data_IF_333833833763
#
_entry.id   IF_333833833763
#
_cell.length_a   1.000
_cell.length_b   1.000
_cell.length_c   1.000
_cell.angle_alpha   90.00
_cell.angle_beta   90.00
_cell.angle_gamma   90.00
#
_symmetry.space_group_name_H-M   'P 1'
#
loop_
_entity.id
_entity.type
_entity.pdbx_description
1 polymer ?
#
# COMPACT_ATOMS: atom_id res chain seq x y z
N UNK A 1 -24.85 -22.57 1.24
CA UNK A 1 -23.08 -21.90 0.93
C UNK A 1 -22.99 -21.50 2.78
N UNK A 2 -21.68 -21.48 3.31
CA UNK A 2 -21.41 -20.84 4.30
C UNK A 2 -21.55 -18.83 4.32
N UNK A 3 -22.07 -18.46 5.53
CA UNK A 3 -22.12 -16.82 5.20
C UNK A 3 -20.60 -16.11 4.57
N UNK A 4 -20.06 -16.73 5.58
CA UNK A 4 -18.57 -16.09 5.50
C UNK A 4 -17.94 -16.67 4.34
N UNK A 5 -18.20 -17.57 3.07
CA UNK A 5 -17.68 -17.81 2.23
C UNK A 5 -18.20 -17.05 0.97
N UNK A 6 -19.15 -15.96 1.09
CA UNK A 6 -20.12 -15.34 0.50
C UNK A 6 -19.19 -13.82 0.77
N UNK A 7 -18.84 -13.39 2.17
CA UNK A 7 -18.16 -12.01 2.50
C UNK A 7 -16.55 -12.61 2.09
N UNK A 8 -16.06 -13.60 2.18
CA UNK A 8 -14.38 -13.74 1.89
C UNK A 8 -14.59 -13.20 0.22
N UNK A 9 -15.57 -14.03 -0.81
CA UNK A 9 -15.21 -13.74 -2.06
C UNK A 9 -15.82 -12.06 -2.39
N UNK A 10 -17.04 -11.46 -1.96
CA UNK A 10 -16.68 -9.87 -2.21
C UNK A 10 -15.79 -9.30 -1.47
N UNK A 11 -15.38 -9.14 -0.46
CA UNK A 11 -13.82 -8.83 -0.21
C UNK A 11 -12.64 -9.34 -1.07
N UNK A 12 -12.41 -10.26 -1.88
CA UNK A 12 -11.61 -10.82 -2.46
C UNK A 12 -10.24 -11.52 -1.64
N UNK A 13 -10.94 -12.33 -0.30
CA UNK A 13 -10.27 -12.76 0.53
C UNK A 13 -10.07 -14.24 0.54
N UNK A 14 -8.75 -15.43 0.29
CA UNK A 14 -8.88 -16.23 -0.02
C UNK A 14 -8.64 -17.87 1.49
N UNK A 15 -8.38 -16.60 2.93
CA UNK A 15 -7.73 -17.26 4.02
C UNK A 15 -9.25 -17.53 4.41
N UNK A 16 -9.82 -19.16 4.64
CA UNK A 16 -10.94 -19.77 5.04
C UNK A 16 -10.82 -19.67 6.75
N UNK A 17 -9.63 -18.85 7.38
CA UNK A 17 -9.64 -18.62 8.79
C UNK A 17 -9.84 -17.68 9.49
N UNK A 18 -10.54 -16.89 8.66
CA UNK A 18 -11.09 -15.81 9.07
C UNK A 18 -12.99 -16.20 8.76
N UNK A 19 -13.40 -15.55 10.25
CA UNK A 19 -14.84 -16.17 10.44
C UNK A 19 -15.26 -14.52 10.77
N UNK A 20 -16.18 -14.05 10.26
CA UNK A 20 -17.19 -13.03 10.31
C UNK A 20 -17.58 -13.16 11.63
N UNK A 21 -18.34 -12.12 12.05
CA UNK A 21 -18.60 -11.65 13.21
C UNK A 21 -20.26 -10.29 13.53
N UNK A 22 -21.01 -10.55 13.78
CA UNK A 22 -22.06 -9.23 14.00
C UNK A 22 -21.81 -8.90 14.82
N UNK A 23 -22.15 -7.42 14.79
CA UNK A 23 -22.12 -6.11 15.55
C UNK A 23 -23.02 -6.47 16.49
N UNK A 24 -23.58 -5.85 17.69
CA UNK A 24 -24.45 -5.53 18.35
C UNK A 24 -26.09 -5.71 17.87
N UNK A 25 -26.01 -4.85 16.40
CA UNK A 25 -27.40 -4.66 15.88
C UNK A 25 -27.63 -5.74 14.79
N UNK A 26 -26.68 -6.95 14.74
CA UNK A 26 -27.02 -7.90 14.14
C UNK A 26 -26.50 -7.78 12.80
N UNK A 27 -25.38 -6.95 12.58
CA UNK A 27 -24.88 -6.95 10.99
C UNK A 27 -23.36 -6.92 11.40
N UNK A 28 -23.19 -7.12 9.59
CA UNK A 28 -22.06 -7.82 9.57
C UNK A 28 -20.84 -6.64 9.20
N UNK A 29 -21.40 -6.00 8.94
CA UNK A 29 -20.35 -4.41 8.35
C UNK A 29 -21.37 -3.75 8.54
N UNK A 30 -20.48 -2.07 8.92
CA UNK A 30 -21.03 -0.91 9.45
C UNK A 30 -20.13 0.32 8.85
N UNK A 31 -21.12 1.32 8.74
CA UNK A 31 -20.45 3.11 8.10
C UNK A 31 -19.52 3.44 9.62
N UNK A 32 -18.42 4.14 9.55
CA UNK A 32 -18.16 4.54 10.39
C UNK A 32 -16.89 5.76 9.33
N UNK A 33 -16.46 6.74 10.22
CA UNK A 33 -15.52 7.98 9.24
C UNK A 33 -13.90 7.58 10.07
N UNK A 34 -13.09 7.92 8.81
CA UNK A 34 -12.03 8.01 9.11
C UNK A 34 -10.77 8.63 8.82
N UNK A 35 -10.11 9.63 9.18
CA UNK A 35 -9.46 10.79 8.66
C UNK A 35 -9.45 11.91 9.76
N UNK A 36 -9.23 13.08 9.45
CA UNK A 36 -9.12 14.02 10.58
C UNK A 36 -9.66 15.68 9.31
N UNK A 37 -10.54 16.76 9.80
CA UNK A 37 -10.90 17.57 9.48
C UNK A 37 -11.04 17.54 7.57
N UNK A 38 -10.96 18.04 7.09
CA UNK A 38 -11.16 17.96 5.55
C UNK A 38 -11.08 16.47 4.65
N UNK A 39 -10.40 15.48 5.34
CA UNK A 39 -10.06 14.48 4.89
C UNK A 39 -11.00 13.46 5.84
N UNK A 40 -11.70 13.68 6.33
CA UNK A 40 -12.39 12.74 7.17
C UNK A 40 -13.48 12.26 5.66
N UNK A 41 -13.06 11.02 6.19
CA UNK A 41 -14.35 9.94 4.75
C UNK A 41 -15.33 9.03 5.34
N UNK A 42 -15.80 8.38 4.26
CA UNK A 42 -17.07 7.52 4.96
C UNK A 42 -16.19 6.24 4.43
N UNK A 43 -16.08 5.20 5.49
CA UNK A 43 -15.35 3.91 5.85
C UNK A 43 -16.72 2.61 5.84
N UNK A 44 -16.68 1.71 5.15
CA UNK A 44 -17.56 0.17 5.20
C UNK A 44 -16.75 -0.43 6.03
N UNK A 45 -16.87 -1.01 7.21
CA UNK A 45 -15.96 -1.77 8.29
C UNK A 45 -17.06 -3.32 8.44
N UNK A 46 -15.79 -3.94 8.04
CA UNK A 46 -16.21 -5.58 8.62
C UNK A 46 -15.38 -5.97 9.56
N UNK A 47 -16.22 -6.96 10.77
CA UNK A 47 -14.67 -7.45 11.74
C UNK A 47 -15.25 -8.66 11.61
N UNK A 48 -14.25 -9.33 11.99
CA UNK A 48 -13.76 -10.65 11.76
C UNK A 48 -12.75 -11.01 12.66
N UNK A 49 -12.91 -12.39 13.01
CA UNK A 49 -12.00 -13.36 13.62
C UNK A 49 -10.88 -13.92 12.90
N UNK A 50 -9.60 -13.71 13.04
CA UNK A 50 -8.84 -15.13 12.48
C UNK A 50 -8.13 -16.37 13.64
N UNK A 51 -8.67 -17.26 13.35
CA UNK A 51 -8.39 -18.83 14.61
C UNK A 51 -8.03 -19.67 13.72
N UNK A 52 -7.19 -20.39 14.20
CA UNK A 52 -6.64 -22.21 13.59
C UNK A 52 -6.15 -22.50 15.16
N UNK A 53 -6.06 -23.78 14.86
CA UNK A 53 -5.29 -24.34 15.66
C UNK A 53 -3.95 -24.86 15.48
N UNK A 54 -2.83 -24.95 16.20
CA UNK A 54 -1.28 -25.06 15.94
C UNK A 54 -1.01 -26.18 16.74
N UNK A 55 -0.67 -27.16 16.04
CA UNK A 55 0.03 -28.09 16.48
C UNK A 55 1.66 -28.27 16.99
N UNK A 56 2.21 -27.34 16.46
CA UNK A 56 3.36 -27.08 16.52
C UNK A 56 3.42 -25.65 16.88
N UNK A 57 5.05 -25.05 17.66
CA UNK A 57 5.63 -23.96 17.63
C UNK A 57 6.25 -23.64 16.71
N UNK A 58 6.26 -22.97 15.77
CA UNK A 58 7.36 -21.94 14.95
C UNK A 58 9.05 -22.11 14.97
N UNK A 59 9.04 -21.95 16.35
CA UNK A 59 10.29 -21.38 16.77
C UNK A 59 11.08 -22.78 17.82
N UNK A 60 10.58 -23.71 18.21
CA UNK A 60 10.88 -25.00 19.06
C UNK A 60 10.30 -25.72 18.70
N UNK A 61 9.88 -26.23 17.50
CA UNK A 61 8.67 -27.48 16.99
C UNK A 61 8.29 -28.32 17.79
N UNK A 62 8.44 -28.59 18.97
CA UNK A 62 7.68 -29.02 19.87
C UNK A 62 6.27 -29.09 19.59
N UNK A 63 5.63 -30.25 19.43
CA UNK A 63 3.86 -30.31 19.15
C UNK A 63 3.44 -30.19 20.85
N UNK A 64 2.39 -29.84 20.72
CA UNK A 64 1.29 -29.67 21.78
C UNK A 64 1.53 -28.79 22.48
N UNK A 65 2.77 -27.75 22.72
CA UNK A 65 3.06 -26.53 24.00
C UNK A 65 2.24 -25.25 23.48
N UNK A 66 1.53 -25.53 22.45
CA UNK A 66 0.74 -24.22 22.06
C UNK A 66 0.05 -23.83 22.72
N UNK A 67 -0.51 -22.74 23.62
CA UNK A 67 -2.17 -22.09 23.91
C UNK A 67 -2.55 -21.03 23.55
N UNK A 68 -3.51 -20.69 23.48
CA UNK A 68 -4.33 -19.33 23.71
C UNK A 68 -3.93 -18.76 24.91
N UNK A 69 -3.46 -17.73 23.96
CA UNK A 69 -2.99 -16.40 24.68
C UNK A 69 -4.14 -14.82 24.98
N UNK A 70 -4.91 -14.88 23.85
CA UNK A 70 -5.89 -13.88 24.16
C UNK A 70 -5.83 -13.01 22.35
N UNK A 71 -6.11 -12.17 22.47
CA UNK A 71 -6.30 -11.54 21.05
C UNK A 71 -5.47 -9.90 20.79
N UNK A 72 -5.39 -10.02 19.49
CA UNK A 72 -4.90 -8.61 18.74
C UNK A 72 -6.35 -8.61 18.04
N UNK A 73 -6.87 -7.06 17.98
CA UNK A 73 -7.43 -6.79 16.82
C UNK A 73 -6.26 -5.59 15.77
N UNK A 74 -6.82 -5.74 14.47
CA UNK A 74 -6.22 -4.58 13.69
C UNK A 74 -6.96 -4.09 12.41
N UNK A 75 -7.39 -3.10 12.47
CA UNK A 75 -7.77 -2.63 11.11
C UNK A 75 -6.91 -2.62 9.73
N UNK A 76 -7.82 -3.48 8.57
CA UNK A 76 -6.61 -3.66 7.88
C UNK A 76 -7.35 -3.04 6.31
N UNK A 77 -7.07 -2.55 5.74
CA UNK A 77 -6.98 -2.09 4.73
C UNK A 77 -7.67 -2.83 3.13
N UNK A 78 -8.49 -3.13 2.66
CA UNK A 78 -8.82 -4.30 1.75
C UNK A 78 -9.38 -3.38 0.10
N UNK A 79 -8.91 -3.24 -0.91
CA UNK A 79 -9.59 -3.02 -1.84
C UNK A 79 -11.05 -3.46 -1.76
N UNK A 80 -11.97 -2.48 -1.70
CA UNK A 80 -13.32 -2.83 -2.28
C UNK A 80 -13.64 -2.47 -3.83
N UNK A 81 -14.61 -2.86 -3.99
CA UNK A 81 -15.10 -2.55 -5.86
C UNK A 81 -16.55 -1.59 -5.33
N UNK A 82 -16.83 -1.13 -3.93
CA UNK A 82 -17.88 -0.16 -3.22
C UNK A 82 -16.55 1.14 -3.73
N UNK A 83 -17.29 2.16 -3.63
CA UNK A 83 -16.92 3.93 -3.73
C UNK A 83 -16.10 4.23 -2.30
N UNK A 84 -16.48 2.88 -1.64
CA UNK A 84 -16.11 3.53 0.09
C UNK A 84 -15.01 3.02 0.48
N UNK A 85 -13.90 3.54 1.10
CA UNK A 85 -12.85 2.78 1.79
C UNK A 85 -13.35 1.67 2.62
N UNK A 86 -12.96 0.25 2.20
CA UNK A 86 -13.03 -1.11 2.71
C UNK A 86 -12.13 -1.20 3.89
N UNK A 87 -12.70 -1.67 5.02
CA UNK A 87 -11.71 -1.69 5.71
C UNK A 87 -12.40 -3.17 6.56
N UNK A 88 -11.59 -4.26 7.28
CA UNK A 88 -11.32 -5.35 8.01
C UNK A 88 -11.20 -5.31 9.45
N UNK A 89 -11.96 -4.76 10.02
CA UNK A 89 -11.55 -5.21 11.95
C UNK A 89 -10.75 -6.42 11.79
N UNK A 90 -10.19 -6.96 11.97
CA UNK A 90 -9.42 -8.24 12.07
C UNK A 90 -8.73 -8.73 13.50
N UNK A 91 -9.93 -9.36 14.44
CA UNK A 91 -9.28 -9.78 15.10
C UNK A 91 -8.33 -11.21 15.69
N UNK A 92 -6.93 -11.19 15.84
CA UNK A 92 -6.13 -12.16 15.23
C UNK A 92 -5.77 -13.01 16.64
N UNK A 93 -5.90 -14.05 16.54
CA UNK A 93 -5.37 -15.22 17.83
C UNK A 93 -4.08 -14.99 18.38
N UNK A 94 -3.48 -14.75 19.46
CA UNK A 94 -2.28 -14.74 19.91
C UNK A 94 -2.08 -16.07 20.57
N UNK A 95 -0.54 -16.70 20.25
CA UNK A 95 -0.60 -17.86 20.94
C UNK A 95 0.77 -17.61 21.68
N UNK A 96 0.93 -19.03 22.55
CA UNK A 96 1.89 -18.74 24.08
C UNK A 96 2.28 -20.22 23.80
N UNK A 97 3.93 -20.47 23.56
CA UNK A 97 4.51 -21.64 23.62
C UNK A 97 4.79 -21.56 25.25
N UNK A 98 4.48 -23.11 25.76
CA UNK A 98 4.84 -23.36 27.11
C UNK A 98 6.32 -23.77 27.15
N UNK A 99 6.87 -24.23 26.16
CA UNK A 99 8.27 -24.43 26.54
C UNK A 99 9.20 -23.35 26.04
N UNK A 100 9.15 -22.65 24.66
CA UNK A 100 10.38 -21.66 24.70
C UNK A 100 9.65 -20.00 25.36
N UNK A 101 8.25 -20.29 25.93
CA UNK A 101 7.90 -18.73 26.55
C UNK A 101 7.73 -17.84 25.24
N UNK A 102 7.74 -18.19 24.09
CA UNK A 102 7.33 -16.98 22.94
C UNK A 102 6.19 -16.47 22.79
N UNK A 103 5.98 -16.00 22.20
CA UNK A 103 4.65 -15.25 21.64
C UNK A 103 4.62 -15.31 20.13
N UNK A 104 3.63 -15.59 19.61
CA UNK A 104 3.19 -15.65 18.03
C UNK A 104 1.59 -14.84 17.31
N UNK A 105 1.91 -14.09 16.82
CA UNK A 105 0.22 -13.96 16.27
C UNK A 105 0.09 -14.72 15.35
N UNK A 106 -1.59 -15.02 15.42
CA UNK A 106 -2.60 -15.67 13.79
C UNK A 106 -2.11 -15.48 13.10
N UNK A 107 -1.45 -16.16 11.57
CA UNK A 107 -1.01 -15.37 10.51
C UNK A 107 -1.87 -15.68 9.69
N UNK A 108 -2.18 -14.73 8.50
CA UNK A 108 -2.49 -15.14 7.52
C UNK A 108 -2.15 -15.10 5.77
N UNK A 109 -2.91 -15.98 4.88
CA UNK A 109 -2.27 -15.74 3.71
C UNK A 109 -2.51 -14.23 2.76
N UNK A 110 -3.49 -13.53 3.03
CA UNK A 110 -3.76 -12.25 2.76
C UNK A 110 -2.86 -11.49 3.02
N UNK A 111 -2.63 -11.42 4.47
CA UNK A 111 -2.04 -10.09 5.22
C UNK A 111 -0.68 -10.72 5.34
N UNK A 112 0.28 -9.51 5.37
CA UNK A 112 1.62 -9.55 5.22
C UNK A 112 1.91 -9.21 7.13
N UNK A 113 2.73 -9.46 7.53
CA UNK A 113 3.14 -9.38 8.90
C UNK A 113 3.50 -7.99 8.63
N UNK A 114 3.28 -7.04 9.80
CA UNK A 114 2.77 -6.15 10.62
C UNK A 114 2.57 -4.59 9.67
N UNK A 115 1.79 -5.36 8.76
CA UNK A 115 1.17 -4.61 7.40
C UNK A 115 -0.03 -4.18 8.08
N UNK A 116 -0.91 -2.83 7.40
CA UNK A 116 -2.22 -2.85 7.51
C UNK A 116 -3.14 -2.65 6.25
N UNK A 117 -2.28 -2.98 5.27
CA UNK A 117 -2.56 -3.49 3.23
C UNK A 117 -3.08 -4.86 3.51
N UNK A 118 -3.74 -4.95 2.88
CA UNK A 118 -3.57 -6.79 1.98
C UNK A 118 -2.71 -6.57 1.00
N UNK A 119 -2.55 -7.99 0.64
CA UNK A 119 -1.32 -8.20 -0.37
C UNK A 119 -2.24 -7.86 -1.42
N UNK A 120 -3.61 -8.21 -1.53
CA UNK A 120 -4.27 -7.99 -2.72
C UNK A 120 -4.56 -6.95 -3.11
N UNK A 121 -4.54 -5.86 -2.48
CA UNK A 121 -4.22 -4.04 -2.54
C UNK A 121 -3.08 -4.00 -2.87
N UNK A 122 -1.85 -4.59 -2.99
CA UNK A 122 -0.90 -4.17 -2.80
C UNK A 122 -0.58 -5.08 -4.38
N UNK A 123 -1.25 -6.12 -4.82
CA UNK A 123 -1.18 -6.11 -6.21
C UNK A 123 -2.36 -5.11 -7.32
N UNK A 124 -2.78 -4.73 -7.03
CA UNK A 124 -3.89 -3.71 -7.69
C UNK A 124 -3.06 -2.56 -7.63
N UNK A 125 -2.83 -2.10 -6.07
CA UNK A 125 -1.45 -0.56 -6.68
C UNK A 125 -0.36 -0.86 -7.77
N UNK A 126 0.80 -2.37 -7.55
CA UNK A 126 1.12 -2.55 -8.81
C UNK A 126 1.03 -2.29 -10.05
N UNK A 127 -0.98 -3.00 -10.32
CA UNK A 127 -0.89 -2.82 -11.71
C UNK A 127 -1.49 -1.83 -11.93
N UNK A 128 -2.12 -0.90 -11.39
CA UNK A 128 -2.73 0.36 -11.66
C UNK A 128 -1.52 1.35 -12.07
N UNK A 129 -0.09 0.83 -11.36
CA UNK A 129 0.92 1.78 -11.77
C UNK A 129 1.51 1.99 -12.78
N UNK A 130 1.85 0.42 -13.25
CA UNK A 130 2.80 -0.72 -14.23
C UNK A 130 1.98 -0.53 -15.47
N UNK A 131 0.92 -0.81 -15.31
CA UNK A 131 -0.01 -1.21 -16.77
C UNK A 131 -0.76 -0.07 -17.38
N UNK A 132 -1.61 0.25 -15.94
CA UNK A 132 -2.35 1.36 -16.42
C UNK A 132 -2.19 2.88 -16.54
N UNK A 133 -0.83 2.92 -16.65
CA UNK A 133 0.23 3.92 -16.43
C UNK A 133 -0.77 5.23 -15.38
N UNK A 134 -1.23 5.21 -14.56
CA UNK A 134 -1.87 5.64 -13.77
C UNK A 134 -0.97 6.44 -12.81
N UNK A 135 -1.13 7.74 -12.22
CA UNK A 135 -0.10 8.61 -11.06
C UNK A 135 -0.54 7.99 -9.71
N UNK A 136 0.45 8.24 -9.20
CA UNK A 136 0.45 7.48 -7.57
C UNK A 136 -0.89 8.49 -7.21
N UNK A 137 -0.99 9.86 -7.17
CA UNK A 137 -1.90 10.49 -6.47
C UNK A 137 -3.30 10.15 -7.28
N UNK A 138 -3.64 9.27 -8.36
CA UNK A 138 -4.93 8.78 -8.52
C UNK A 138 -5.25 7.53 -7.85
N UNK A 139 -3.99 6.77 -8.14
CA UNK A 139 -4.53 5.64 -7.47
C UNK A 139 -4.28 6.04 -5.85
N UNK A 140 -3.86 6.62 -5.21
CA UNK A 140 -4.03 6.71 -3.71
C UNK A 140 -5.41 7.18 -3.24
N UNK A 141 -6.17 8.22 -4.81
CA UNK A 141 -7.17 8.49 -4.20
C UNK A 141 -8.93 6.99 -4.53
N UNK A 142 -8.43 6.63 -5.58
CA UNK A 142 -8.98 5.41 -5.59
C UNK A 142 -9.35 3.89 -4.86
N UNK A 143 -8.31 3.93 -4.11
CA UNK A 143 -7.69 3.39 -3.02
C UNK A 143 -7.70 3.63 -1.62
N UNK A 144 -8.43 4.70 -1.50
CA UNK A 144 -8.31 5.26 -0.05
C UNK A 144 -6.96 5.08 0.71
N UNK A 145 -5.54 4.95 -0.20
CA UNK A 145 -4.99 4.83 0.94
C UNK A 145 -3.78 6.40 0.42
N UNK A 146 -2.85 6.46 1.38
CA UNK A 146 -2.10 7.91 1.55
C UNK A 146 -1.26 7.49 0.33
N UNK A 147 -0.62 8.87 -0.74
CA UNK A 147 0.48 8.55 -1.38
C UNK A 147 1.85 8.26 -1.14
N UNK A 148 2.13 8.09 0.50
CA UNK A 148 3.34 7.69 0.49
C UNK A 148 3.14 6.35 0.74
N UNK A 149 2.11 5.96 1.24
CA UNK A 149 2.25 4.60 1.08
C UNK A 149 2.06 3.53 -0.28
N UNK A 150 1.56 3.95 -1.32
CA UNK A 150 1.75 4.19 -2.61
C UNK A 150 2.83 4.00 -3.26
N UNK A 151 3.80 4.80 -3.05
CA UNK A 151 5.18 5.36 -3.46
C UNK A 151 5.89 4.19 -1.89
N UNK A 152 5.77 3.96 -1.04
CA UNK A 152 6.56 2.86 -0.34
C UNK A 152 6.04 1.42 -0.60
N UNK A 153 4.89 1.37 -1.77
CA UNK A 153 4.32 -0.70 -1.93
C UNK A 153 5.26 -0.29 -3.47
N UNK A 154 5.36 0.48 -4.30
CA UNK A 154 6.21 0.71 -5.31
C UNK A 154 7.76 0.69 -5.05
N UNK A 155 8.63 1.12 -4.45
CA UNK A 155 9.63 0.90 -3.69
C UNK A 155 10.19 -0.76 -3.71
N UNK A 156 8.79 -1.01 -2.63
CA UNK A 156 9.18 -2.49 -2.22
C UNK A 156 9.40 -3.49 -2.83
N UNK A 157 8.47 -3.02 -3.98
CA UNK A 157 8.25 -4.02 -5.47
C UNK A 157 9.82 -4.17 -6.34
N UNK A 158 10.21 -2.84 -6.25
CA UNK A 158 11.40 -2.72 -6.90
C UNK A 158 12.77 -3.49 -6.32
N UNK A 159 12.25 -3.51 -4.80
CA UNK A 159 13.59 -4.03 -3.89
C UNK A 159 13.33 -5.63 -4.08
N UNK A 160 12.35 -5.92 -3.99
CA UNK A 160 12.07 -7.60 -4.56
C UNK A 160 12.59 -7.88 -5.86
N UNK A 161 12.28 -6.94 -6.70
CA UNK A 161 12.80 -7.38 -8.19
C UNK A 161 14.27 -6.89 -7.97
N UNK A 162 14.79 -6.86 -7.45
CA UNK A 162 16.70 -6.65 -7.35
C UNK A 162 17.00 -5.26 -8.38
N UNK A 163 16.85 -4.46 -8.33
CA UNK A 163 16.94 -3.66 -9.45
C UNK A 163 16.65 -2.07 -8.91
N UNK A 164 17.25 -0.96 -8.09
CA UNK A 164 17.02 0.09 -8.04
C UNK A 164 17.14 1.10 -8.59
N UNK A 165 16.07 1.56 -9.17
CA UNK A 165 16.26 2.75 -9.90
C UNK A 165 14.77 3.67 -9.38
N UNK A 166 15.83 4.93 -8.84
CA UNK A 166 15.01 6.12 -8.52
C UNK A 166 14.33 7.07 -10.03
N UNK A 167 13.05 7.21 -10.01
CA UNK A 167 12.74 7.97 -10.51
C UNK A 167 11.73 8.81 -10.23
N UNK A 168 11.90 9.77 -9.45
CA UNK A 168 11.45 11.12 -9.12
C UNK A 168 11.94 11.78 -10.46
N UNK A 169 11.64 11.65 -11.85
CA UNK A 169 11.33 12.51 -13.32
C UNK A 169 9.94 12.00 -13.33
N UNK A 170 9.15 13.00 -13.37
CA UNK A 170 7.66 13.33 -14.10
C UNK A 170 7.36 14.36 -14.06
N UNK A 171 8.33 15.56 -14.42
CA UNK A 171 8.58 17.16 -14.59
C UNK A 171 9.43 17.45 -15.43
N UNK A 172 10.20 16.88 -15.85
CA UNK A 172 11.94 17.33 -16.85
C UNK A 172 11.41 17.19 -18.45
N UNK A 173 11.15 15.87 -18.36
CA UNK A 173 11.10 15.10 -19.72
C UNK A 173 10.29 15.88 -20.37
N UNK A 174 9.08 16.66 -20.43
CA UNK A 174 8.36 17.17 -21.52
C UNK A 174 8.65 18.31 -21.78
N UNK A 175 9.89 18.81 -21.62
CA UNK A 175 10.84 19.97 -21.76
C UNK A 175 11.46 19.95 -22.93
N UNK A 176 12.04 18.46 -22.88
CA UNK A 176 12.89 17.97 -23.60
C UNK A 176 12.62 17.83 -25.36
N UNK A 177 11.17 16.69 -24.96
CA UNK A 177 10.83 16.50 -25.91
C UNK A 177 10.07 17.67 -27.06
N UNK A 178 9.63 18.75 -26.23
CA UNK A 178 9.29 19.86 -26.81
C UNK A 178 10.67 20.61 -27.59
N UNK A 179 11.36 20.42 -27.06
CA UNK A 179 12.85 21.15 -27.32
C UNK A 179 13.43 20.39 -28.56
N UNK A 180 13.39 18.94 -29.14
CA UNK A 180 13.65 18.56 -30.09
C UNK A 180 12.71 18.39 -31.10
N UNK A 181 11.36 18.58 -30.94
CA UNK A 181 10.12 19.00 -31.74
C UNK A 181 9.87 19.83 -32.63
N UNK A 182 10.73 21.30 -32.01
CA UNK A 182 10.96 22.60 -32.84
C UNK A 182 11.92 22.84 -33.44
N UNK A 183 12.79 21.88 -33.66
CA UNK A 183 14.03 22.10 -34.74
C UNK A 183 14.13 21.50 -35.97
N UNK A 184 13.00 21.56 -36.46
CA UNK A 184 12.54 21.03 -38.11
C UNK A 184 12.09 22.11 -39.18
N UNK A 185 11.89 23.74 -38.35
CA UNK A 185 11.42 24.54 -39.32
C UNK A 185 11.70 25.70 -39.27
N UNK A 186 13.30 26.10 -39.80
CA UNK A 186 13.31 27.54 -40.13
C UNK A 186 14.23 27.61 -41.92
N UNK A 187 13.42 29.08 -42.66
CA UNK A 187 13.67 29.93 -41.81
C UNK A 187 12.81 31.61 -41.94
N UNK A 188 13.82 32.22 -41.61
CA UNK A 188 13.19 34.06 -41.76
C UNK A 188 12.19 34.16 -40.99
N UNK A 189 12.29 34.93 -39.90
CA UNK A 189 12.31 36.61 -39.84
C UNK A 189 12.94 37.20 -39.27
N UNK A 190 13.28 38.52 -39.40
CA UNK A 190 14.79 39.12 -39.00
C UNK A 190 14.10 40.27 -38.16
N UNK A 191 14.45 40.73 -37.77
CA UNK A 191 14.93 42.61 -36.71
C UNK A 191 14.21 42.21 -35.17
N UNK A 192 14.83 42.96 -34.28
CA UNK A 192 14.86 43.57 -33.57
C UNK A 192 13.53 43.51 -32.24
N UNK A 193 14.39 43.37 -31.50
CA UNK A 193 14.27 44.33 -30.27
C UNK A 193 14.87 43.89 -28.82
N UNK A 194 15.52 44.44 -27.96
CA UNK A 194 15.97 44.34 -26.80
C UNK A 194 16.50 42.77 -26.93
N UNK A 195 18.20 43.75 -26.49
CA UNK A 195 18.94 44.35 -25.70
C UNK A 195 20.36 43.72 -24.85
N UNK A 196 21.56 43.85 -25.58
CA UNK A 196 22.45 44.10 -24.60
C UNK A 196 22.81 43.11 -23.34
N UNK A 197 23.87 42.05 -23.67
CA UNK A 197 25.42 41.75 -23.23
C UNK A 197 25.76 42.33 -21.96
N UNK A 198 26.66 42.18 -21.35
CA UNK A 198 27.31 40.86 -20.99
C UNK A 198 27.58 40.86 -19.59
N UNK A 199 28.11 39.69 -18.26
CA UNK A 199 29.47 39.84 -17.93
C UNK A 199 29.55 38.59 -17.29
N UNK A 200 30.51 38.12 -17.32
CA UNK A 200 32.34 36.99 -16.98
C UNK A 200 31.25 36.41 -15.39
N UNK A 201 31.69 35.12 -15.43
CA UNK A 201 32.29 34.66 -13.72
C UNK A 201 32.80 33.60 -13.73
N UNK A 202 34.31 34.33 -13.48
CA UNK A 202 35.87 33.42 -13.65
C UNK A 202 35.85 32.20 -12.81
N UNK A 203 36.19 31.11 -13.20
CA UNK A 203 37.26 30.19 -12.39
C UNK A 203 37.16 30.12 -10.92
N UNK A 204 36.96 29.33 -10.26
CA UNK A 204 37.65 28.55 -9.07
C UNK A 204 37.04 27.14 -8.80
N UNK A 205 38.53 26.71 -8.85
CA UNK A 205 38.35 25.32 -7.94
C UNK A 205 37.70 24.00 -7.32
N UNK A 206 37.58 23.18 -7.79
CA UNK A 206 38.08 21.58 -6.75
C UNK A 206 38.66 21.97 -5.91
N UNK A 207 37.99 21.56 -4.74
CA UNK A 207 38.42 20.86 -3.34
C UNK A 207 38.31 19.29 -3.21
N UNK A 208 39.51 18.49 -2.83
CA UNK A 208 38.79 17.33 -2.40
C UNK A 208 38.50 16.75 -0.55
N UNK A 209 37.84 15.84 -1.00
CA UNK A 209 37.66 15.54 0.65
C UNK A 209 38.58 14.59 0.63
N UNK A 210 39.61 14.62 2.20
CA UNK A 210 39.97 13.75 3.13
C UNK A 210 39.01 13.20 3.71
#
# INVERSE_FOLDING_TARGET
MSQDNCILRELNLKDKNIHFTDNEAGEWNYFDYRGRGDKRHKCLIYTANLTYSVSRCSDCGFRDCVEHWGWTSTEMRLTGTSLWDVRLALRKQRFHCKNCGNTFTAASSDFEKNCQISRNTKVIVKQNLNEDMMTEKTVAKHLHISPNSVQRIEYDAIYEGGQYKYQYNFKTTITEAIFHGMSSAQPMISLALFGVMPLQSSNLKYCPID
#
